data_IF_821290286706
#
_entry.id   IF_821290286706
#
_cell.length_a   1.000
_cell.length_b   1.000
_cell.length_c   1.000
_cell.angle_alpha   90.00
_cell.angle_beta   90.00
_cell.angle_gamma   90.00
#
_symmetry.space_group_name_H-M   'P 1'
#
loop_
_entity.id
_entity.type
_entity.pdbx_description
1 polymer ?
#
# COMPACT_ATOMS: atom_id res chain seq x y z
N UNK A 1 -82.25 2.84 -19.15
CA UNK A 1 -81.22 3.01 -20.79
C UNK A 1 -80.21 2.88 -20.25
N UNK A 2 -79.07 1.51 -19.80
CA UNK A 2 -79.07 0.15 -20.45
C UNK A 2 -77.15 -0.20 -21.06
N UNK A 3 -77.39 -0.61 -19.72
CA UNK A 3 -75.60 -1.75 -19.71
C UNK A 3 -75.39 -2.08 -21.19
N UNK A 4 -74.16 -2.49 -21.56
CA UNK A 4 -73.64 -3.78 -22.32
C UNK A 4 -72.31 -3.51 -22.34
N UNK A 5 -72.08 -4.02 -21.20
CA UNK A 5 -70.98 -5.62 -21.27
C UNK A 5 -69.54 -5.60 -22.15
N UNK A 6 -68.45 -5.73 -21.95
CA UNK A 6 -67.62 -6.51 -21.77
C UNK A 6 -66.19 -6.64 -22.92
N UNK A 7 -65.21 -7.36 -21.49
CA UNK A 7 -64.08 -8.06 -21.74
C UNK A 7 -62.85 -7.20 -22.09
N UNK A 8 -62.03 -7.92 -21.12
CA UNK A 8 -60.91 -7.83 -20.32
C UNK A 8 -59.78 -7.83 -21.41
N UNK A 9 -58.47 -7.33 -21.39
CA UNK A 9 -57.30 -7.45 -21.44
C UNK A 9 -55.77 -6.57 -20.98
N UNK A 10 -55.78 -7.75 -19.36
CA UNK A 10 -54.17 -8.33 -19.54
C UNK A 10 -53.14 -7.81 -19.53
N UNK A 11 -52.50 -6.77 -18.59
CA UNK A 11 -51.32 -7.14 -17.58
C UNK A 11 -50.09 -6.42 -18.39
N UNK A 12 -48.93 -6.38 -17.46
CA UNK A 12 -47.94 -5.40 -17.49
C UNK A 12 -47.55 -4.10 -17.66
N UNK A 13 -47.49 -3.25 -16.64
CA UNK A 13 -45.60 -2.97 -16.75
C UNK A 13 -45.32 -2.70 -15.05
N UNK A 14 -44.60 -3.68 -14.79
CA UNK A 14 -44.06 -3.48 -13.14
C UNK A 14 -43.20 -2.35 -12.73
N UNK A 15 -43.15 -1.90 -11.67
CA UNK A 15 -42.44 -1.42 -11.08
C UNK A 15 -40.83 -0.89 -10.96
N UNK A 16 -40.60 0.23 -11.35
CA UNK A 16 -39.59 0.71 -11.20
C UNK A 16 -39.18 1.56 -9.96
N UNK A 17 -38.91 0.85 -9.34
CA UNK A 17 -38.01 1.07 -7.74
C UNK A 17 -36.39 1.18 -8.18
N UNK A 18 -36.17 2.40 -8.46
CA UNK A 18 -34.87 3.12 -8.79
C UNK A 18 -33.79 3.01 -7.31
N UNK A 19 -33.15 2.18 -7.03
CA UNK A 19 -32.27 2.00 -5.75
C UNK A 19 -31.35 3.55 -6.04
N UNK A 20 -30.68 4.21 -5.32
CA UNK A 20 -29.84 5.06 -5.19
C UNK A 20 -28.55 4.44 -4.45
N UNK A 21 -28.05 3.40 -5.29
CA UNK A 21 -26.66 2.84 -4.40
C UNK A 21 -25.62 3.58 -4.89
N UNK A 22 -25.09 4.44 -3.76
CA UNK A 22 -23.87 5.37 -3.55
C UNK A 22 -22.73 4.43 -4.33
N UNK A 23 -22.26 4.54 -5.58
CA UNK A 23 -21.01 3.84 -5.74
C UNK A 23 -19.66 4.29 -5.12
N UNK A 24 -19.15 3.48 -4.01
CA UNK A 24 -17.95 3.21 -3.04
C UNK A 24 -17.09 3.55 -4.94
N UNK A 25 -16.84 4.45 -5.27
CA UNK A 25 -15.49 3.75 -6.04
C UNK A 25 -14.21 3.26 -5.17
N UNK A 26 -14.25 1.77 -5.82
CA UNK A 26 -13.35 1.05 -4.87
C UNK A 26 -12.22 1.55 -6.32
N UNK A 27 -11.57 1.84 -5.77
CA UNK A 27 -10.05 2.59 -6.51
C UNK A 27 -9.46 1.40 -7.06
N UNK A 28 -9.32 1.04 -8.29
CA UNK A 28 -8.71 -0.34 -8.81
C UNK A 28 -7.28 -0.76 -8.56
N UNK A 29 -6.93 -1.95 -7.99
CA UNK A 29 -5.79 -2.06 -7.88
C UNK A 29 -4.41 -1.49 -8.12
N UNK A 30 -4.08 -0.79 -7.58
CA UNK A 30 -3.00 0.32 -7.97
C UNK A 30 -1.95 -0.74 -8.42
N UNK A 31 -1.46 -0.90 -9.76
CA UNK A 31 -0.53 -2.01 -10.39
C UNK A 31 0.71 -1.32 -9.30
N UNK A 32 1.07 -2.52 -8.31
CA UNK A 32 1.93 -2.40 -6.79
C UNK A 32 3.47 -3.09 -7.61
N UNK A 33 3.71 -2.35 -8.54
CA UNK A 33 5.11 -2.52 -9.22
C UNK A 33 6.17 -1.59 -8.93
N UNK A 34 7.25 -2.15 -8.03
CA UNK A 34 8.40 -1.83 -7.81
C UNK A 34 8.86 -0.76 -8.58
N UNK A 35 9.46 0.68 -8.33
CA UNK A 35 9.63 1.48 -9.42
C UNK A 35 11.22 1.26 -9.51
N UNK A 36 12.06 1.41 -10.63
CA UNK A 36 13.69 1.49 -10.40
C UNK A 36 13.96 2.50 -9.95
N UNK A 37 14.81 1.67 -8.81
CA UNK A 37 15.80 2.42 -7.99
C UNK A 37 16.76 3.09 -8.82
N UNK A 38 17.79 4.44 -8.55
CA UNK A 38 19.19 4.95 -9.02
C UNK A 38 18.37 5.79 -10.69
N UNK A 39 16.94 6.16 -10.26
CA UNK A 39 16.42 7.17 -11.15
C UNK A 39 16.52 8.68 -10.57
N UNK A 40 15.93 9.59 -10.98
CA UNK A 40 15.99 11.15 -10.16
C UNK A 40 14.09 10.68 -9.16
N UNK A 41 13.24 10.14 -9.93
CA UNK A 41 12.54 10.02 -9.26
C UNK A 41 12.75 9.36 -7.94
N UNK A 42 13.52 8.15 -7.70
CA UNK A 42 13.70 7.20 -6.68
C UNK A 42 15.66 6.91 -6.54
N UNK A 43 15.90 8.26 -5.94
CA UNK A 43 17.45 8.33 -6.12
C UNK A 43 17.96 7.08 -4.91
N UNK A 44 19.16 6.60 -5.55
CA UNK A 44 19.83 5.68 -4.71
C UNK A 44 20.39 6.32 -3.24
N UNK A 45 20.77 5.75 -2.05
CA UNK A 45 21.65 6.26 -1.02
C UNK A 45 22.69 5.25 -0.95
N UNK A 46 23.67 6.39 -1.17
CA UNK A 46 25.09 5.36 -1.42
C UNK A 46 26.12 6.43 -0.85
N UNK A 47 27.19 5.66 0.50
CA UNK A 47 26.17 4.39 0.95
C UNK A 47 25.04 4.46 1.49
N UNK A 48 24.43 2.81 1.77
CA UNK A 48 23.16 2.62 1.92
C UNK A 48 22.90 3.16 3.57
N UNK A 49 22.02 3.91 4.24
CA UNK A 49 21.43 5.10 5.44
C UNK A 49 21.24 2.99 6.68
N UNK A 50 22.02 3.37 7.36
CA UNK A 50 21.26 2.34 8.60
C UNK A 50 20.50 3.15 8.94
N UNK A 51 19.39 2.60 9.67
CA UNK A 51 18.64 3.31 10.09
C UNK A 51 18.04 2.59 11.39
N UNK A 52 16.97 3.13 12.58
CA UNK A 52 16.05 2.65 13.32
C UNK A 52 14.60 3.31 13.29
N UNK A 53 13.74 2.18 13.61
CA UNK A 53 12.29 2.28 13.58
C UNK A 53 11.98 3.22 14.46
N UNK A 54 11.08 4.37 14.13
CA UNK A 54 10.67 5.31 15.57
C UNK A 54 9.10 5.20 14.92
N UNK A 55 8.87 6.50 16.25
CA UNK A 55 7.15 6.20 16.66
C UNK A 55 6.60 5.00 17.35
N UNK A 56 5.41 5.18 17.26
CA UNK A 56 4.52 3.81 17.93
C UNK A 56 3.94 3.10 17.13
N UNK A 57 3.74 1.56 17.62
CA UNK A 57 2.96 0.57 16.94
C UNK A 57 3.92 0.10 15.49
N UNK A 58 3.36 -0.85 14.73
CA UNK A 58 3.70 -1.65 13.65
C UNK A 58 4.53 -0.55 12.21
N UNK A 59 4.83 -0.47 12.05
CA UNK A 59 5.54 -0.01 10.73
C UNK A 59 5.80 -1.25 9.38
N UNK A 60 4.60 -1.22 8.52
CA UNK A 60 3.98 -1.45 7.62
C UNK A 60 5.47 -1.74 6.28
N UNK A 61 5.41 -2.79 6.10
CA UNK A 61 6.02 -2.54 4.56
C UNK A 61 5.32 -3.09 3.11
N UNK A 62 5.58 -2.04 2.44
CA UNK A 62 4.68 -2.16 1.27
C UNK A 62 5.28 -2.80 -0.14
N UNK A 63 5.35 -3.52 -0.62
CA UNK A 63 5.64 -4.04 -1.98
C UNK A 63 6.17 -2.85 -3.33
N UNK A 64 5.34 -1.45 -2.91
CA UNK A 64 5.81 -0.41 -3.88
C UNK A 64 5.65 0.72 -2.64
N UNK A 65 6.03 1.88 -3.00
CA UNK A 65 5.74 2.86 -2.32
C UNK A 65 4.10 3.29 -2.91
N UNK A 66 3.12 3.29 -2.75
CA UNK A 66 1.73 3.16 -2.24
C UNK A 66 1.23 1.92 -1.13
N UNK A 67 0.49 3.69 -0.73
CA UNK A 67 -0.33 2.58 0.54
C UNK A 67 -1.16 1.73 0.14
N UNK A 68 -1.70 1.70 -1.21
CA UNK A 68 -2.48 0.34 -1.55
C UNK A 68 -1.82 -1.16 -1.92
N UNK A 69 -0.51 -1.08 -1.66
CA UNK A 69 0.65 -2.35 -1.69
C UNK A 69 1.49 -2.76 -0.50
N UNK A 70 0.42 -3.23 0.49
CA UNK A 70 0.81 -3.78 1.71
C UNK A 70 1.40 -4.65 1.89
N UNK A 71 2.52 -5.63 2.03
CA UNK A 71 2.49 -6.52 2.06
C UNK A 71 2.15 -7.55 3.42
N UNK A 72 1.12 -8.01 3.26
CA UNK A 72 0.30 -9.01 4.31
C UNK A 72 1.24 -9.81 5.27
N UNK A 73 1.06 -9.03 6.41
CA UNK A 73 2.02 -9.89 7.49
C UNK A 73 3.47 -9.79 7.95
N UNK A 74 3.90 -8.29 6.71
CA UNK A 74 5.50 -8.16 6.99
C UNK A 74 5.56 -6.62 7.56
N UNK A 75 5.71 -6.68 9.02
CA UNK A 75 6.13 -5.20 9.49
C UNK A 75 7.33 -5.75 10.65
N UNK A 76 7.55 -4.59 10.68
CA UNK A 76 8.96 -4.02 12.05
C UNK A 76 7.96 -3.33 13.05
N UNK A 77 8.65 -3.36 14.05
CA UNK A 77 8.64 -2.65 14.98
C UNK A 77 9.25 -1.55 16.22
N UNK A 78 8.98 -0.50 16.78
CA UNK A 78 10.45 0.18 17.06
C UNK A 78 11.69 0.03 17.66
N UNK A 79 12.51 0.71 17.11
CA UNK A 79 14.08 0.00 17.93
C UNK A 79 14.31 -1.15 16.65
N UNK A 80 13.75 -1.46 15.51
CA UNK A 80 14.41 -2.24 14.88
C UNK A 80 15.01 -1.79 13.90
N UNK A 81 15.69 -2.88 13.36
CA UNK A 81 17.29 -1.75 12.28
C UNK A 81 17.02 -1.62 11.17
N UNK A 82 16.90 -0.95 10.37
CA UNK A 82 16.94 -1.36 8.97
C UNK A 82 18.27 -0.73 8.19
N UNK A 83 18.26 -1.51 6.88
CA UNK A 83 19.28 -0.54 6.27
C UNK A 83 18.75 -0.21 4.60
N UNK A 84 18.55 1.19 4.95
CA UNK A 84 17.33 1.80 3.45
C UNK A 84 18.89 1.99 2.44
N UNK A 85 18.31 2.04 1.22
CA UNK A 85 19.17 2.11 -0.19
C UNK A 85 18.45 3.16 -1.59
N UNK A 86 17.05 3.53 -1.17
CA UNK A 86 16.28 4.50 -1.69
C UNK A 86 15.46 4.83 -1.11
N UNK A 87 15.28 6.26 -2.18
CA UNK A 87 14.37 7.41 -1.32
C UNK A 87 13.54 8.00 -2.58
N UNK A 88 11.88 8.02 -2.32
CA UNK A 88 11.37 9.38 -3.01
C UNK A 88 10.89 10.05 -2.84
N UNK A 89 10.74 11.17 -3.54
CA UNK A 89 10.63 12.60 -2.65
C UNK A 89 9.43 12.41 -2.15
N UNK A 90 8.04 12.08 -2.05
CA UNK A 90 7.36 11.90 -1.30
C UNK A 90 7.26 10.71 -0.17
N UNK A 91 8.39 10.64 0.69
CA UNK A 91 8.39 10.01 1.76
C UNK A 91 8.47 8.57 2.14
N UNK A 92 8.71 8.06 1.02
CA UNK A 92 9.17 6.24 0.96
C UNK A 92 10.74 6.15 0.84
N UNK A 93 11.22 5.00 1.90
CA UNK A 93 12.36 4.53 2.01
C UNK A 93 12.11 2.69 1.04
N UNK A 94 12.81 2.43 0.31
CA UNK A 94 13.37 1.06 0.30
C UNK A 94 14.32 0.66 0.80
N UNK A 95 13.83 -0.21 1.70
CA UNK A 95 14.62 -0.74 2.60
C UNK A 95 14.95 -2.81 3.14
N UNK A 96 15.61 -2.88 3.51
CA UNK A 96 15.72 -4.27 4.02
C UNK A 96 16.40 -4.40 5.29
N UNK A 97 15.32 -5.24 6.07
CA UNK A 97 15.41 -6.12 7.77
C UNK A 97 16.08 -6.75 7.25
N UNK A 98 16.89 -7.28 8.05
CA UNK A 98 17.96 -7.97 8.30
C UNK A 98 17.67 -8.96 9.86
N UNK A 99 17.12 -9.83 9.80
CA UNK A 99 17.10 -11.00 11.20
C UNK A 99 18.46 -10.77 11.67
N UNK A 100 18.34 -10.15 12.62
CA UNK A 100 19.61 -10.71 14.07
C UNK A 100 19.76 -11.71 14.19
N UNK A 101 18.88 -12.82 14.88
CA UNK A 101 18.86 -14.15 14.59
C UNK A 101 18.74 -15.49 13.70
N UNK A 102 19.12 -14.98 12.80
CA UNK A 102 19.04 -16.05 11.33
C UNK A 102 17.80 -16.56 11.09
N UNK A 103 16.62 -15.91 11.65
CA UNK A 103 15.04 -16.05 10.92
C UNK A 103 14.96 -15.49 9.50
N UNK A 104 13.60 -14.94 9.09
CA UNK A 104 13.37 -14.71 7.81
C UNK A 104 14.33 -12.82 7.66
N UNK A 105 14.67 -12.15 6.72
CA UNK A 105 14.74 -10.99 6.08
C UNK A 105 13.80 -10.41 5.35
N UNK A 106 13.58 -9.34 5.22
CA UNK A 106 12.53 -8.71 4.36
C UNK A 106 12.86 -7.34 3.74
N UNK A 107 12.85 -7.39 2.23
CA UNK A 107 12.69 -6.18 2.05
C UNK A 107 11.37 -5.62 1.24
N UNK A 108 11.51 -3.99 1.12
CA UNK A 108 10.22 -3.40 0.76
C UNK A 108 10.31 -1.91 0.91
N UNK A 109 9.34 -1.28 0.90
CA UNK A 109 9.14 -0.11 1.09
C UNK A 109 8.43 0.19 2.11
N UNK A 110 9.10 1.25 2.97
CA UNK A 110 8.40 1.88 4.17
C UNK A 110 8.49 3.53 4.00
N UNK A 111 6.88 4.02 5.13
CA UNK A 111 7.31 5.56 5.13
C UNK A 111 8.47 5.74 5.83
N UNK A 112 9.06 6.54 5.00
CA UNK A 112 10.20 7.28 5.89
C UNK A 112 10.84 8.45 7.08
N UNK A 113 9.45 8.68 7.30
CA UNK A 113 9.15 9.18 8.42
C UNK A 113 9.41 8.64 9.85
N UNK A 114 9.21 7.46 9.69
CA UNK A 114 9.47 6.41 10.54
C UNK A 114 10.73 5.86 11.02
N UNK A 115 11.25 6.07 10.07
CA UNK A 115 13.27 6.10 10.23
C UNK A 115 13.60 7.19 10.80
N UNK A 116 14.74 6.89 11.16
CA UNK A 116 15.72 7.56 11.93
C UNK A 116 17.37 7.13 11.60
N UNK A 117 18.06 8.06 11.10
CA UNK A 117 19.67 7.93 10.68
C UNK A 117 20.39 7.62 11.26
N UNK A 118 20.40 6.27 11.89
CA UNK A 118 22.20 5.87 12.59
C UNK A 118 23.32 6.28 12.01
N UNK A 119 23.92 6.02 10.70
CA UNK A 119 24.87 6.19 10.30
C UNK A 119 24.99 5.40 8.55
N UNK A 120 26.15 5.40 8.16
CA UNK A 120 26.12 4.35 6.72
C UNK A 120 26.47 3.10 6.98
N UNK A 121 26.30 2.05 6.34
CA UNK A 121 26.26 1.13 5.98
C UNK A 121 27.69 1.14 5.04
N UNK A 122 28.62 0.16 6.02
CA UNK A 122 29.97 0.14 5.04
C UNK A 122 29.72 -1.75 4.53
N UNK A 123 30.66 -2.25 3.38
CA UNK A 123 30.94 -3.17 3.00
C UNK A 123 31.48 -3.79 4.71
N UNK A 124 30.72 -5.64 5.06
CA UNK A 124 31.46 -6.08 5.72
C UNK A 124 32.90 -6.37 5.15
N UNK A 125 34.29 -6.46 5.86
CA UNK A 125 35.38 -7.03 5.30
C UNK A 125 35.27 -8.58 5.91
#
# INVERSE_FOLDING_TARGET
MSDRSVLACLVCTAVMLVVLGASVHAQTPSSCKEPREGTNRVPMLSPPLANVVTGKGRLQFYSAPNLHCPIKGVFVIPNDELVAYAQTDDGWSSVMYLNPHGGNDASGWVRSARLKATGTVGPKQ
#
